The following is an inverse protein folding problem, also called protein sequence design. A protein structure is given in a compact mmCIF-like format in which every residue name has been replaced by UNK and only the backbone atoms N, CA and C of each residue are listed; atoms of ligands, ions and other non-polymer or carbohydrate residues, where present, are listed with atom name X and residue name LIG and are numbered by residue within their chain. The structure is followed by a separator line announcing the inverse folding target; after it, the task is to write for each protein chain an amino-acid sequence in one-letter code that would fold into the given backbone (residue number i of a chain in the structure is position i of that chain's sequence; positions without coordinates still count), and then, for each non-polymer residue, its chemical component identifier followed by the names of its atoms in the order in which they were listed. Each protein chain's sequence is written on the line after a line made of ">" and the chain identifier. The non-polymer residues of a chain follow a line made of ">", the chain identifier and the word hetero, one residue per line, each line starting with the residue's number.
data_IF_239442395986
#
_entry.id   IF_239442395986
#
_cell.length_a   1.000
_cell.length_b   1.000
_cell.length_c   1.000
_cell.angle_alpha   90.00
_cell.angle_beta   90.00
_cell.angle_gamma   90.00
#
_symmetry.space_group_name_H-M   'P 1'
#
loop_
_entity.id
_entity.type
_entity.pdbx_description
1 polymer ?
#
# COMPACT_ATOMS: atom_id res chain seq x y z
N UNK A 1 8.63 14.27 1.69
CA UNK A 1 8.43 12.89 1.29
C UNK A 1 9.40 12.51 -0.29
N UNK A 2 9.92 11.48 -0.09
CA UNK A 2 10.66 11.01 -1.60
C UNK A 2 9.88 10.52 -2.19
N UNK A 3 10.36 10.58 -3.33
CA UNK A 3 9.63 9.46 -4.49
C UNK A 3 10.16 7.92 -5.00
N UNK A 4 10.07 7.40 -4.36
CA UNK A 4 10.29 5.97 -4.59
C UNK A 4 8.55 5.06 -4.99
N UNK A 5 9.17 3.68 -5.66
CA UNK A 5 7.84 3.01 -5.60
C UNK A 5 6.82 2.83 -4.81
N UNK A 6 7.46 2.97 -3.33
CA UNK A 6 6.54 2.82 -2.30
C UNK A 6 5.48 3.86 -2.25
N UNK A 7 5.82 5.28 -2.19
CA UNK A 7 5.40 6.43 -2.61
C UNK A 7 4.00 6.90 -3.23
N UNK A 8 4.31 6.03 -4.70
CA UNK A 8 3.90 5.86 -5.36
C UNK A 8 2.90 5.14 -5.46
N UNK A 9 3.17 3.91 -5.00
CA UNK A 9 1.95 3.07 -4.81
C UNK A 9 0.97 3.51 -3.62
N UNK A 10 1.32 4.27 -2.69
CA UNK A 10 0.46 5.00 -1.95
C UNK A 10 -0.30 5.81 -2.23
N UNK A 11 0.25 6.74 -3.09
CA UNK A 11 -0.27 7.96 -4.11
C UNK A 11 -1.52 7.64 -4.72
N UNK A 12 -1.67 6.71 -5.67
CA UNK A 12 -2.80 5.54 -6.21
C UNK A 12 -3.29 5.08 -5.19
N UNK A 13 -3.14 4.59 -3.98
CA UNK A 13 -3.90 4.51 -3.29
C UNK A 13 -4.83 5.26 -2.71
N UNK A 14 -4.79 6.16 -2.77
CA UNK A 14 -5.47 7.73 -2.10
C UNK A 14 -5.28 7.40 -0.83
N UNK A 15 -4.08 6.59 -0.07
CA UNK A 15 -4.33 6.70 1.48
C UNK A 15 -3.41 7.61 2.31
N UNK A 16 -3.68 8.69 1.34
CA UNK A 16 -2.32 9.62 2.13
C UNK A 16 -2.91 11.17 2.25
N UNK A 17 -2.40 11.77 3.58
CA UNK A 17 -3.06 12.60 3.82
C UNK A 17 -2.98 13.70 2.43
N UNK A 18 -3.90 14.86 2.81
CA UNK A 18 -3.72 15.97 1.17
C UNK A 18 -2.73 16.69 1.38
N UNK A 19 -1.84 16.58 2.36
CA UNK A 19 -0.67 17.57 2.56
C UNK A 19 0.76 16.58 2.12
N UNK A 20 0.77 15.17 2.12
CA UNK A 20 1.19 14.05 1.32
C UNK A 20 1.18 14.24 0.10
N UNK A 21 -0.46 14.42 -0.47
CA UNK A 21 -0.76 13.93 -1.53
C UNK A 21 -0.39 15.12 -2.51
N UNK A 22 -0.34 16.18 -2.15
CA UNK A 22 -0.03 17.46 -2.76
C UNK A 22 1.55 17.04 -3.02
N UNK A 23 2.15 17.14 -1.69
CA UNK A 23 3.53 16.89 -1.95
C UNK A 23 4.13 16.34 -3.28
N UNK A 24 3.77 15.32 -3.29
CA UNK A 24 3.99 14.04 -4.28
C UNK A 24 3.41 14.22 -5.77
N UNK A 25 2.37 15.19 -5.48
CA UNK A 25 1.58 15.62 -7.23
C UNK A 25 2.77 16.25 -7.75
N UNK A 26 3.34 17.26 -6.96
CA UNK A 26 4.41 18.20 -7.57
C UNK A 26 5.43 16.79 -7.95
N UNK A 27 6.40 16.64 -7.19
CA UNK A 27 6.81 15.58 -7.53
C UNK A 27 7.24 14.94 -8.60
N UNK A 28 6.25 14.47 -8.83
CA UNK A 28 5.53 13.30 -9.70
C UNK A 28 5.52 14.33 -11.26
N UNK A 29 4.36 15.61 -11.20
CA UNK A 29 4.54 16.20 -12.03
C UNK A 29 6.16 17.09 -12.79
N UNK A 30 6.82 17.34 -11.68
CA UNK A 30 8.06 17.80 -12.10
C UNK A 30 9.19 16.08 -12.64
N UNK A 31 9.09 15.42 -12.46
CA UNK A 31 9.27 14.41 -12.84
C UNK A 31 9.06 13.17 -14.08
N UNK A 32 9.78 13.45 -15.43
CA UNK A 32 9.09 12.26 -16.58
C UNK A 32 8.94 11.34 -16.32
N UNK A 33 10.19 10.58 -15.70
CA UNK A 33 10.78 9.39 -15.06
C UNK A 33 9.70 8.77 -14.03
N UNK A 34 8.84 9.61 -13.50
CA UNK A 34 7.86 8.62 -12.57
C UNK A 34 6.70 8.62 -13.10
N UNK A 35 6.80 9.93 -13.77
CA UNK A 35 5.40 9.59 -14.77
C UNK A 35 5.41 8.81 -15.50
N UNK A 36 6.42 8.69 -16.19
CA UNK A 36 6.80 7.11 -17.33
C UNK A 36 6.32 5.98 -16.20
N UNK A 37 6.59 5.90 -15.25
CA UNK A 37 6.21 4.45 -14.43
C UNK A 37 5.25 4.95 -13.98
N UNK A 38 4.83 5.57 -13.37
CA UNK A 38 2.68 5.75 -13.39
C UNK A 38 1.94 5.30 -14.62
N UNK A 39 1.93 5.92 -15.45
CA UNK A 39 1.64 5.35 -16.80
C UNK A 39 2.01 4.01 -16.74
N UNK A 40 3.05 3.32 -16.72
CA UNK A 40 3.82 1.90 -16.56
C UNK A 40 2.90 0.99 -16.05
N UNK A 41 2.21 1.70 -14.63
CA UNK A 41 1.98 0.93 -13.69
C UNK A 41 0.63 0.65 -13.95
N UNK A 42 -0.09 1.76 -14.24
CA UNK A 42 -1.64 2.08 -15.34
C UNK A 42 -1.64 0.89 -15.95
N UNK A 43 -1.00 0.69 -16.82
CA UNK A 43 -0.70 -0.69 -18.19
C UNK A 43 -0.71 -1.70 -17.59
N UNK A 44 -0.25 -1.53 -16.27
CA UNK A 44 0.15 -3.10 -15.58
C UNK A 44 -0.83 -3.72 -14.90
N UNK A 45 -1.51 -3.12 -14.14
CA UNK A 45 -2.61 -3.31 -13.26
C UNK A 45 -3.99 -3.43 -14.22
N UNK A 46 -3.69 -2.61 -15.68
CA UNK A 46 -5.59 -3.31 -16.19
C UNK A 46 -4.98 -4.41 -17.37
N UNK A 47 -3.78 -4.74 -17.58
CA UNK A 47 -3.41 -6.18 -18.49
C UNK A 47 -3.43 -7.16 -18.04
N UNK A 48 -3.49 -8.42 -18.62
CA UNK A 48 -3.33 -9.96 -18.21
C UNK A 48 -2.52 -9.73 -17.77
N UNK A 49 -2.64 -11.06 -16.20
CA UNK A 49 -1.57 -11.51 -15.47
C UNK A 49 -0.67 -11.92 -16.53
N UNK A 50 0.40 -11.34 -15.79
CA UNK A 50 1.41 -11.43 -16.66
C UNK A 50 2.53 -12.83 -15.58
N UNK A 51 2.69 -13.82 -16.18
CA UNK A 51 3.64 -14.48 -15.77
C UNK A 51 4.94 -15.05 -15.89
N UNK A 52 5.75 -15.04 -14.97
CA UNK A 52 7.37 -15.03 -15.11
C UNK A 52 7.76 -15.01 -13.26
N UNK A 53 9.09 -15.01 -13.49
CA UNK A 53 9.92 -14.87 -12.03
C UNK A 53 9.38 -14.06 -11.11
N UNK A 54 8.11 -14.11 -10.11
CA UNK A 54 7.53 -12.97 -9.25
C UNK A 54 8.70 -12.80 -7.85
N UNK A 55 8.62 -11.92 -7.21
CA UNK A 55 9.10 -11.84 -6.17
C UNK A 55 8.54 -12.80 -5.27
N UNK A 56 9.20 -12.92 -4.15
CA UNK A 56 8.41 -13.95 -2.65
C UNK A 56 7.76 -13.30 -2.05
N UNK A 57 6.25 -13.72 -1.74
CA UNK A 57 5.44 -13.37 -1.25
C UNK A 57 5.08 -12.24 -0.01
N UNK A 58 6.47 -13.10 0.55
CA UNK A 58 6.37 -12.30 2.33
C UNK A 58 7.38 -11.24 1.75
N UNK A 59 8.27 -11.05 1.01
CA UNK A 59 9.35 -10.38 1.06
C UNK A 59 7.86 -9.18 0.25
N UNK A 60 7.36 -8.97 -0.67
CA UNK A 60 5.99 -8.39 -1.06
C UNK A 60 5.58 -7.79 -0.22
N UNK A 61 4.60 -8.84 0.71
CA UNK A 61 3.71 -8.40 2.01
C UNK A 61 5.19 -7.29 3.08
N UNK A 62 5.94 -7.70 3.18
CA UNK A 62 7.02 -6.91 3.94
C UNK A 62 7.00 -5.52 3.98
N UNK A 63 7.42 -5.31 2.23
CA UNK A 63 7.46 -4.22 1.25
C UNK A 63 6.31 -3.38 1.76
N UNK A 64 5.04 -3.82 1.54
CA UNK A 64 3.86 -2.96 1.09
C UNK A 64 3.38 -2.54 2.69
N UNK A 65 3.64 -3.64 4.04
CA UNK A 65 3.02 -3.08 5.19
C UNK A 65 4.17 -2.40 6.01
N UNK A 66 5.33 -1.77 5.31
CA UNK A 66 6.72 -1.63 5.80
C UNK A 66 7.35 -2.15 7.05
N UNK A 67 7.16 -3.56 7.03
CA UNK A 67 8.10 -4.25 7.77
C UNK A 67 9.54 -4.84 6.97
N UNK A 68 9.46 -4.66 5.74
CA UNK A 68 10.42 -5.03 5.03
C UNK A 68 11.76 -4.42 5.65
N UNK A 69 13.01 -5.11 6.31
CA UNK A 69 14.49 -3.61 6.62
C UNK A 69 14.71 -2.81 5.72
N UNK A 70 15.15 -1.81 6.08
CA UNK A 70 15.35 -0.53 5.61
C UNK A 70 16.36 -0.76 4.22
N UNK A 71 17.19 -1.50 4.88
CA UNK A 71 18.57 -1.65 4.22
C UNK A 71 18.13 -2.80 2.51
N UNK A 72 17.04 -3.69 2.84
CA UNK A 72 16.21 -4.00 1.62
C UNK A 72 15.49 -3.76 0.82
N UNK A 73 14.77 -2.77 1.17
CA UNK A 73 13.90 -1.58 0.48
C UNK A 73 14.69 -1.21 -1.14
N UNK A 74 15.53 -0.80 -0.78
CA UNK A 74 16.29 -0.24 -2.01
C UNK A 74 16.32 -1.38 -3.18
N UNK A 75 17.05 -2.55 -2.18
CA UNK A 75 17.10 -3.81 -3.38
C UNK A 75 15.69 -4.04 -4.03
N UNK A 76 15.15 -4.22 -2.79
CA UNK A 76 13.60 -4.83 -3.65
C UNK A 76 12.85 -3.67 -4.83
N UNK A 77 12.74 -2.30 -4.72
CA UNK A 77 12.21 -1.68 -5.60
C UNK A 77 12.95 -1.47 -6.67
N UNK A 78 14.22 -1.91 -6.97
CA UNK A 78 15.00 -2.30 -8.00
C UNK A 78 14.78 -3.31 -8.85
N UNK A 79 14.92 -4.52 -8.03
CA UNK A 79 13.94 -5.66 -8.78
C UNK A 79 12.70 -5.42 -9.18
N UNK A 80 11.75 -4.67 -8.56
CA UNK A 80 10.50 -4.55 -9.47
C UNK A 80 10.92 -3.25 -10.54
N UNK A 81 11.46 -2.15 -10.15
CA UNK A 81 11.65 -1.90 -11.54
C UNK A 81 12.09 -2.53 -12.72
N UNK A 82 12.65 -3.17 -12.50
CA UNK A 82 14.15 -3.96 -13.46
C UNK A 82 12.91 -5.05 -14.37
N UNK A 83 11.74 -5.83 -13.69
CA UNK A 83 10.84 -6.82 -13.76
C UNK A 83 9.57 -6.33 -13.84
N UNK A 84 8.71 -6.57 -15.40
CA UNK A 84 7.26 -6.20 -15.34
C UNK A 84 6.50 -7.24 -14.47
N UNK A 85 6.71 -8.43 -14.37
CA UNK A 85 6.17 -9.40 -13.38
C UNK A 85 6.21 -8.76 -12.31
N UNK A 86 7.34 -8.90 -11.31
CA UNK A 86 7.68 -8.46 -10.52
C UNK A 86 6.67 -6.77 -10.04
N UNK A 87 7.04 -5.82 -10.80
CA UNK A 87 6.42 -4.64 -11.01
C UNK A 87 4.63 -4.57 -10.71
N UNK A 88 4.21 -5.78 -11.79
CA UNK A 88 2.81 -5.84 -11.75
C UNK A 88 2.10 -6.64 -10.51
N UNK A 89 2.37 -7.52 -9.66
CA UNK A 89 2.89 -8.37 -8.97
C UNK A 89 2.54 -7.44 -7.31
N UNK A 90 3.23 -6.72 -7.18
CA UNK A 90 3.47 -5.65 -6.34
C UNK A 90 2.35 -5.14 -6.18
N UNK A 91 2.44 -4.32 -7.42
CA UNK A 91 0.82 -3.52 -7.57
C UNK A 91 -0.21 -3.80 -7.47
N UNK A 92 -0.57 -4.69 -8.00
CA UNK A 92 -1.73 -5.41 -7.96
C UNK A 92 -2.16 -6.01 -6.43
N UNK A 93 -1.28 -6.48 -5.65
CA UNK A 93 -1.04 -6.72 -4.37
C UNK A 93 -1.44 -5.30 -3.78
N UNK A 94 -0.70 -4.18 -3.90
CA UNK A 94 -1.25 -2.77 -3.33
C UNK A 94 -2.84 -2.28 -3.47
N UNK A 95 -2.95 -2.51 -5.00
CA UNK A 95 -4.18 -2.05 -5.18
C UNK A 95 -5.30 -3.53 -4.44
N UNK A 96 -5.40 -4.43 -4.23
CA UNK A 96 -5.70 -5.13 -3.37
C UNK A 96 -6.24 -4.90 -2.30
N UNK A 97 -4.84 -4.51 -1.71
CA UNK A 97 -5.27 -4.11 -0.20
C UNK A 97 -5.49 -2.82 0.27
N UNK A 98 -5.75 -1.40 -0.87
CA UNK A 98 -6.41 -0.55 -0.42
C UNK A 98 -7.47 -0.74 -0.62
N UNK A 99 -8.47 -1.34 -1.73
CA UNK A 99 -9.67 -2.28 -1.68
C UNK A 99 -10.13 -2.64 -0.21
N UNK A 100 -9.72 -3.57 0.32
CA UNK A 100 -9.73 -4.49 1.66
C UNK A 100 -9.88 -3.03 2.65
N UNK A 101 -8.86 -2.19 2.26
CA UNK A 101 -9.09 -1.09 3.51
C UNK A 101 -9.91 -0.32 3.56
N UNK A 102 -10.27 0.33 2.00
CA UNK A 102 -11.31 0.96 2.04
C UNK A 102 -12.75 0.52 2.31
N UNK A 103 -13.00 -0.95 2.02
CA UNK A 103 -14.46 -1.44 2.12
C UNK A 103 -14.52 -0.90 3.62
N UNK A 104 -16.43 -0.85 3.83
CA UNK A 104 -16.93 -0.49 5.33
C UNK A 104 -17.11 -1.77 5.32
N UNK A 105 -16.64 -2.33 6.57
CA UNK A 105 -17.38 -3.51 7.22
C UNK A 105 -18.08 -3.33 8.00
N UNK A 106 -19.06 -3.95 7.61
CA UNK A 106 -21.02 -3.76 8.63
C UNK A 106 -20.05 -5.14 10.04
N UNK A 107 -20.19 -4.24 10.65
CA UNK A 107 -19.70 -4.99 12.10
C UNK A 107 -21.20 -4.68 12.61
N UNK A 108 -21.78 -6.30 13.38
CA UNK A 108 -22.67 -6.57 13.67
C UNK A 108 -22.73 -5.88 15.29
N UNK A 109 -23.76 -5.35 15.27
CA UNK A 109 -24.18 -4.32 16.79
C UNK A 109 -24.36 -4.93 17.97
N UNK A 110 -24.51 -6.25 17.90
CA UNK A 110 -24.35 -7.45 19.27
C UNK A 110 -22.85 -7.48 19.27
N UNK A 111 -22.03 -7.53 18.43
CA UNK A 111 -20.77 -7.64 18.38
C UNK A 111 -19.96 -6.10 19.25
N UNK A 112 -20.48 -5.06 18.17
CA UNK A 112 -20.25 -3.54 18.85
C UNK A 112 -20.63 -3.14 19.95
N UNK A 113 -22.03 -3.66 20.73
CA UNK A 113 -22.21 -3.08 22.05
C UNK A 113 -21.41 -3.99 23.29
N UNK A 114 -21.27 -5.25 23.17
CA UNK A 114 -20.48 -6.05 23.77
C UNK A 114 -19.24 -5.41 23.77
N UNK A 115 -18.09 -5.39 22.88
CA UNK A 115 -16.74 -4.54 23.19
C UNK A 115 -16.99 -3.20 23.94
N UNK A 116 -17.84 -2.23 23.36
CA UNK A 116 -18.25 -1.08 23.89
C UNK A 116 -18.57 -0.91 25.63
N UNK A 117 -19.38 -2.17 25.93
CA UNK A 117 -19.36 -2.33 27.48
C UNK A 117 -18.11 -3.15 28.04
N UNK A 118 -17.52 -4.08 27.32
CA UNK A 118 -16.32 -4.18 27.88
C UNK A 118 -15.00 -2.99 28.15
N UNK A 119 -15.09 -2.23 27.17
CA UNK A 119 -14.50 -0.89 27.39
C UNK A 119 -15.24 -0.44 28.67
N UNK A 120 -16.08 0.13 28.47
CA UNK A 120 -16.61 0.65 29.49
C UNK A 120 -16.63 -0.17 31.35
N UNK A 121 -16.24 -1.18 31.24
CA UNK A 121 -16.50 -2.31 32.31
C UNK A 121 -15.15 -2.38 32.58
N UNK A 122 -14.16 -2.28 31.93
CA UNK A 122 -12.93 -1.76 31.99
C UNK A 122 -12.37 -0.70 32.80
N UNK A 123 -12.76 0.28 31.66
CA UNK A 123 -12.34 1.58 32.72
C UNK A 123 -13.12 2.27 33.97
N UNK A 124 -14.49 1.05 34.15
CA UNK A 124 -15.14 1.61 35.47
C UNK A 124 -14.05 0.46 36.70
N UNK A 125 -13.44 -0.40 36.25
CA UNK A 125 -12.66 -1.09 36.93
C UNK A 125 -11.10 -0.56 37.41
N UNK A 126 -10.24 0.48 37.20
CA UNK A 126 -9.63 1.07 37.70
C UNK A 126 -8.06 0.52 36.97
N UNK A 127 -7.98 -0.01 36.33
CA UNK A 127 -6.48 -0.93 35.83
C UNK A 127 -6.05 0.58 34.02
N UNK A 128 -5.30 1.63 34.79
CA UNK A 128 -4.47 2.35 34.10
C UNK A 128 -3.46 2.57 35.28
#
# INVERSE_FOLDING_TARGET
>A
MRLTLRTLLAFRSGLLSATDWQALSEKLGASPTAQALDERLDRLVQGPLRTGDLPDANEVSAYLSNDLPVDRVGAFEKQCLASHAALEETAACSAALTVMMTSVHKIDRELRNRILQMVADHGANGRL
#
